data_IF_905330318017
#
_entry.id   IF_905330318017
#
_cell.length_a   1.000
_cell.length_b   1.000
_cell.length_c   1.000
_cell.angle_alpha   90.00
_cell.angle_beta   90.00
_cell.angle_gamma   90.00
#
_symmetry.space_group_name_H-M   'P 1'
#
loop_
_entity.id
_entity.type
_entity.pdbx_description
1 polymer ?
#
# COMPACT_ATOMS: atom_id res chain seq x y z
N UNK A 1 -7.99 -12.65 9.83
CA UNK A 1 -8.78 -12.57 11.64
C UNK A 1 -8.88 -13.64 12.39
N UNK A 2 -8.71 -15.08 11.69
CA UNK A 2 -8.13 -16.08 12.93
C UNK A 2 -7.29 -15.97 13.74
N UNK A 3 -6.07 -15.53 12.49
CA UNK A 3 -5.05 -15.22 13.34
C UNK A 3 -4.85 -14.31 14.08
N UNK A 4 -5.55 -12.46 14.03
CA UNK A 4 -5.59 -11.81 14.47
C UNK A 4 -6.10 -11.83 16.00
N UNK A 5 -7.31 -12.82 16.07
CA UNK A 5 -8.29 -12.98 17.29
C UNK A 5 -7.10 -14.15 17.66
N UNK A 6 -6.37 -14.78 17.57
CA UNK A 6 -5.46 -16.00 18.27
C UNK A 6 -4.37 -14.94 18.94
N UNK A 7 -4.16 -14.28 17.91
CA UNK A 7 -2.42 -13.45 18.62
C UNK A 7 -3.34 -12.42 19.95
N UNK A 8 -4.71 -12.07 20.00
CA UNK A 8 -5.31 -10.95 20.71
C UNK A 8 -5.59 -11.68 22.09
N UNK A 9 -6.08 -12.77 21.62
CA UNK A 9 -6.29 -14.12 22.76
C UNK A 9 -4.62 -14.60 23.78
N UNK A 10 -3.73 -14.40 22.89
CA UNK A 10 -2.26 -14.82 23.48
C UNK A 10 -2.10 -13.49 24.56
N UNK A 11 -2.12 -12.42 23.56
CA UNK A 11 -1.93 -11.27 24.67
C UNK A 11 -2.63 -11.21 25.97
N UNK A 12 -3.64 -11.40 25.95
CA UNK A 12 -4.42 -11.30 27.06
C UNK A 12 -4.02 -12.23 27.70
N UNK A 13 -3.89 -13.67 27.61
CA UNK A 13 -3.27 -14.77 28.38
C UNK A 13 -1.83 -14.31 29.08
N UNK A 14 -0.98 -13.66 27.91
CA UNK A 14 0.28 -12.67 28.72
C UNK A 14 0.01 -11.19 29.47
N UNK A 15 -1.15 -10.87 29.82
CA UNK A 15 -1.89 -10.33 31.12
C UNK A 15 -1.19 -8.38 30.21
N UNK A 16 -1.17 -8.81 28.84
CA UNK A 16 -1.31 -7.39 28.02
C UNK A 16 -2.71 -6.76 28.13
N UNK A 17 -2.80 -5.63 29.40
CA UNK A 17 -3.63 -5.13 29.94
C UNK A 17 -4.06 -3.81 28.81
N UNK A 18 -3.63 -3.19 27.89
CA UNK A 18 -3.89 -1.77 26.97
C UNK A 18 -3.90 -3.01 25.63
N UNK A 19 -5.45 -3.10 25.02
CA UNK A 19 -4.73 -3.49 23.96
C UNK A 19 -6.09 -2.57 22.93
N UNK A 20 -5.63 -2.11 21.63
CA UNK A 20 -6.48 -1.50 20.62
C UNK A 20 -6.36 -2.86 19.13
N UNK A 21 -8.11 -2.50 19.31
CA UNK A 21 -8.04 -2.81 17.96
C UNK A 21 -8.46 -1.72 16.82
N UNK A 22 -8.02 -1.91 15.52
CA UNK A 22 -8.50 -0.70 14.24
C UNK A 22 -9.67 -2.38 13.81
N UNK A 23 -10.66 -1.89 13.42
CA UNK A 23 -11.21 -2.52 12.94
C UNK A 23 -13.00 -2.02 12.40
N UNK A 24 -13.17 -2.64 11.16
CA UNK A 24 -14.40 -2.19 10.91
C UNK A 24 -16.03 -2.69 10.81
N UNK A 25 -15.76 -3.56 11.84
CA UNK A 25 -17.16 -4.17 12.32
C UNK A 25 -17.05 -4.03 13.96
N UNK A 26 -18.21 -2.96 14.22
CA UNK A 26 -18.11 -2.65 15.47
C UNK A 26 -18.48 -4.08 16.71
N UNK A 27 -19.12 -4.96 15.99
CA UNK A 27 -19.32 -5.98 16.72
C UNK A 27 -18.64 -7.21 16.18
N UNK A 28 -17.49 -7.27 16.19
CA UNK A 28 -16.86 -8.11 15.61
C UNK A 28 -15.88 -8.90 17.06
N UNK A 29 -16.05 -10.15 17.00
CA UNK A 29 -15.18 -10.71 17.68
C UNK A 29 -13.47 -10.22 18.57
N UNK A 30 -12.94 -9.24 17.27
CA UNK A 30 -12.18 -8.50 17.87
C UNK A 30 -12.00 -7.33 18.45
N UNK A 31 -13.58 -6.71 18.39
CA UNK A 31 -14.01 -5.16 19.01
C UNK A 31 -14.03 -5.70 20.54
N UNK A 32 -14.93 -6.60 20.44
CA UNK A 32 -15.27 -7.58 21.60
C UNK A 32 -14.16 -7.93 22.97
N UNK A 33 -13.13 -8.43 22.40
CA UNK A 33 -11.94 -8.79 23.34
C UNK A 33 -11.17 -7.77 23.55
N UNK A 34 -11.00 -6.28 22.62
CA UNK A 34 -10.23 -5.81 23.13
C UNK A 34 -10.59 -4.86 23.84
N UNK A 35 -9.60 -4.04 24.69
CA UNK A 35 -9.50 -2.98 25.64
C UNK A 35 -9.96 -1.74 25.13
N UNK A 36 -9.65 -1.48 23.98
CA UNK A 36 -10.15 0.28 23.26
C UNK A 36 -10.25 -0.27 21.84
N UNK A 37 -11.12 0.09 20.92
CA UNK A 37 -11.53 -0.23 19.55
C UNK A 37 -11.75 1.37 18.50
N UNK A 38 -10.86 1.32 17.31
CA UNK A 38 -10.93 1.87 16.64
C UNK A 38 -11.42 1.86 15.30
N UNK A 39 -12.68 2.10 15.02
CA UNK A 39 -13.98 1.79 13.98
C UNK A 39 -13.21 2.64 13.07
N UNK A 40 -13.04 2.12 11.66
CA UNK A 40 -12.83 2.81 10.24
C UNK A 40 -13.92 2.97 9.62
N UNK A 41 -15.33 2.66 9.46
CA UNK A 41 -16.23 3.02 9.14
C UNK A 41 -16.30 3.58 7.74
N UNK A 42 -15.23 2.13 6.99
CA UNK A 42 -15.27 1.66 5.96
C UNK A 42 -17.01 1.74 5.24
N UNK A 43 -17.47 1.19 6.25
CA UNK A 43 -18.70 0.54 5.10
C UNK A 43 -18.47 -0.88 4.63
N UNK A 44 -19.21 -1.65 4.21
CA UNK A 44 -19.05 -3.09 3.38
C UNK A 44 -18.31 -3.46 2.26
N UNK A 45 -17.19 -4.18 2.90
CA UNK A 45 -15.90 -4.30 1.22
C UNK A 45 -16.74 -5.91 0.45
N UNK A 46 -17.13 -5.19 -0.86
CA UNK A 46 -17.96 -6.09 -1.76
C UNK A 46 -17.00 -7.12 -2.68
N UNK A 47 -15.61 -6.34 -2.68
CA UNK A 47 -15.04 -7.00 -3.66
C UNK A 47 -14.01 -8.14 -2.95
N UNK A 48 -13.86 -9.34 -3.60
CA UNK A 48 -12.50 -9.97 -3.22
C UNK A 48 -11.44 -9.36 -2.51
N UNK A 49 -10.95 -8.21 -3.58
CA UNK A 49 -9.90 -7.72 -3.32
C UNK A 49 -9.97 -6.53 -2.74
N UNK A 50 -9.70 -6.57 -1.25
CA UNK A 50 -9.54 -5.37 -0.59
C UNK A 50 -9.24 -3.98 -0.88
N UNK A 51 -9.91 -3.35 -1.00
CA UNK A 51 -9.84 -1.65 -1.44
C UNK A 51 -9.44 -0.35 -0.47
N UNK A 52 -10.78 0.41 -0.42
CA UNK A 52 -11.22 0.84 1.18
C UNK A 52 -11.05 1.04 2.30
N UNK A 53 -11.18 -0.44 2.27
CA UNK A 53 -10.46 -0.98 3.71
C UNK A 53 -9.48 -0.82 4.15
N UNK A 54 -8.19 -1.13 3.16
CA UNK A 54 -6.48 -0.56 3.12
C UNK A 54 -6.86 0.47 3.48
N UNK A 55 -7.16 1.59 2.47
CA UNK A 55 -7.01 2.89 2.39
C UNK A 55 -7.29 3.63 3.82
N UNK A 56 -8.48 2.89 4.24
CA UNK A 56 -9.11 3.57 5.38
C UNK A 56 -8.33 2.81 6.63
N UNK A 57 -7.66 1.31 6.54
CA UNK A 57 -6.30 1.72 7.81
C UNK A 57 -5.42 2.16 7.91
N UNK A 58 -4.75 2.76 6.57
CA UNK A 58 -3.71 3.70 6.38
C UNK A 58 -4.07 5.11 7.45
N UNK A 59 -5.48 5.40 6.60
CA UNK A 59 -5.95 6.62 7.18
C UNK A 59 -6.14 6.63 8.83
N UNK A 60 -7.12 5.39 9.41
CA UNK A 60 -6.72 5.43 10.75
C UNK A 60 -5.14 5.45 11.59
N UNK A 61 -4.20 4.52 10.79
CA UNK A 61 -2.89 4.54 11.59
C UNK A 61 -2.26 6.11 11.65
N UNK A 62 -2.54 6.84 10.20
CA UNK A 62 -2.09 8.19 10.31
C UNK A 62 -2.87 9.30 11.84
N UNK A 63 -4.13 8.85 11.48
CA UNK A 63 -5.19 9.20 12.64
C UNK A 63 -4.45 9.00 13.95
N UNK A 64 -4.10 7.80 14.31
CA UNK A 64 -3.32 7.46 15.27
C UNK A 64 -2.11 7.66 15.65
N UNK A 65 -1.51 7.93 14.79
CA UNK A 65 0.25 8.51 15.07
C UNK A 65 -0.31 9.96 15.66
N UNK A 66 -1.33 10.62 14.76
CA UNK A 66 -1.21 12.16 14.85
C UNK A 66 -1.51 12.40 16.39
N UNK A 67 -2.53 11.51 16.75
CA UNK A 67 -3.12 11.64 18.40
C UNK A 67 -1.54 11.24 19.02
N UNK A 68 -0.77 10.34 19.09
CA UNK A 68 0.14 10.01 19.82
C UNK A 68 1.32 10.73 19.55
N UNK A 69 1.37 11.66 18.49
CA UNK A 69 2.29 12.78 18.01
C UNK A 69 2.09 14.41 19.22
N UNK A 70 0.97 14.37 19.46
CA UNK A 70 0.22 15.60 19.93
C UNK A 70 1.49 16.01 20.90
N UNK A 71 2.00 15.16 21.71
CA UNK A 71 3.22 15.40 22.80
C UNK A 71 4.58 16.10 22.51
N UNK A 72 4.55 16.29 20.82
CA UNK A 72 5.70 16.45 19.85
C UNK A 72 5.95 17.64 18.53
N UNK A 73 4.42 18.50 19.37
CA UNK A 73 4.92 20.34 18.78
C UNK A 73 4.19 20.08 17.33
N UNK A 74 4.67 20.73 16.54
CA UNK A 74 4.43 20.68 15.10
C UNK A 74 4.10 19.68 14.37
N UNK A 75 4.47 19.27 14.61
CA UNK A 75 4.42 17.12 13.89
C UNK A 75 2.67 16.74 13.68
N UNK A 76 1.60 16.98 14.94
CA UNK A 76 0.70 16.56 14.55
C UNK A 76 0.09 17.59 13.95
N UNK A 77 0.30 19.02 13.71
CA UNK A 77 -0.19 20.38 12.79
C UNK A 77 -0.09 19.66 11.51
N UNK A 78 1.20 19.44 10.94
CA UNK A 78 1.74 19.22 9.60
C UNK A 78 0.99 17.84 9.28
N UNK A 79 0.60 16.85 9.97
CA UNK A 79 0.06 15.46 9.97
C UNK A 79 -1.83 15.91 9.84
N UNK A 80 -2.28 16.71 10.49
CA UNK A 80 -3.54 16.77 10.47
C UNK A 80 -3.88 18.13 9.34
N UNK A 81 -3.24 18.56 8.88
CA UNK A 81 -3.18 19.35 8.03
C UNK A 81 -3.03 18.20 6.31
N UNK A 82 -2.23 17.39 6.52
CA UNK A 82 -1.90 16.17 5.54
C UNK A 82 -3.49 15.73 5.32
N UNK A 83 -3.77 15.05 6.54
CA UNK A 83 -5.12 14.16 6.29
C UNK A 83 -6.33 15.00 6.14
N UNK A 84 -6.53 16.47 5.95
CA UNK A 84 -7.83 16.89 5.81
C UNK A 84 -7.53 17.39 4.16
N UNK A 85 -6.53 17.23 3.79
CA UNK A 85 -6.60 16.86 2.41
C UNK A 85 -6.77 15.58 1.11
N UNK A 86 -6.62 14.67 2.10
CA UNK A 86 -6.66 13.17 1.71
C UNK A 86 -7.37 13.02 0.78
N UNK A 87 -9.00 13.39 0.98
CA UNK A 87 -10.49 13.06 0.03
C UNK A 87 -10.36 13.79 -0.95
N UNK A 88 -9.72 15.04 -0.85
CA UNK A 88 -9.48 15.83 -2.17
C UNK A 88 -8.50 14.98 -3.09
N UNK A 89 -7.64 14.76 -2.69
CA UNK A 89 -6.59 14.01 -3.63
C UNK A 89 -7.22 12.82 -4.36
N UNK A 90 -8.07 11.84 -3.57
CA UNK A 90 -8.84 10.84 -3.83
C UNK A 90 -10.08 11.32 -4.75
N UNK A 91 -10.39 12.36 -5.01
CA UNK A 91 -11.27 13.06 -5.97
C UNK A 91 -10.50 13.30 -7.31
N UNK A 92 -9.07 13.89 -6.71
CA UNK A 92 -8.20 13.89 -8.16
C UNK A 92 -7.88 13.13 -8.96
N UNK A 93 -7.73 11.94 -7.85
CA UNK A 93 -6.97 10.34 -8.89
C UNK A 93 -8.17 9.85 -9.57
N UNK A 94 -9.62 10.22 -9.31
CA UNK A 94 -10.76 9.15 -10.36
C UNK A 94 -10.61 10.51 -11.42
N UNK A 95 -9.94 11.36 -11.76
CA UNK A 95 -9.81 12.09 -13.29
C UNK A 95 -8.89 11.78 -13.63
N UNK A 96 -7.77 10.36 -13.41
CA UNK A 96 -6.82 9.61 -13.79
C UNK A 96 -7.17 8.68 -14.76
N UNK A 97 -8.59 8.06 -14.00
CA UNK A 97 -9.14 6.38 -14.38
C UNK A 97 -9.43 6.58 -16.32
N UNK A 98 -9.20 7.39 -16.97
CA UNK A 98 -8.96 7.30 -18.44
C UNK A 98 -7.57 6.70 -18.28
N UNK A 99 -6.98 7.19 -18.25
CA UNK A 99 -5.20 6.93 -18.86
C UNK A 99 -4.95 5.53 -17.79
N UNK A 100 -5.39 5.15 -16.79
CA UNK A 100 -4.92 4.18 -16.30
C UNK A 100 -5.88 3.09 -16.99
N UNK A 101 -7.09 3.12 -17.42
CA UNK A 101 -7.67 1.99 -18.60
C UNK A 101 -7.01 2.29 -19.66
N UNK A 102 -6.28 3.60 -20.02
CA UNK A 102 -5.31 3.40 -21.28
C UNK A 102 -4.01 2.50 -21.16
N UNK A 103 -3.36 2.60 -19.56
CA UNK A 103 -2.09 1.51 -19.29
C UNK A 103 -2.70 0.14 -18.94
N UNK A 104 -3.93 0.00 -18.36
CA UNK A 104 -3.84 -1.48 -17.96
C UNK A 104 -4.25 -2.25 -19.16
N UNK A 105 -4.94 -2.11 -20.56
CA UNK A 105 -4.29 -2.70 -21.92
C UNK A 105 -3.02 -3.42 -22.27
N UNK A 106 -1.80 -2.65 -21.52
CA UNK A 106 -0.89 -3.31 -22.11
C UNK A 106 -0.77 -4.47 -21.06
N UNK A 107 -1.13 -5.01 -19.98
CA UNK A 107 -1.27 -5.85 -19.39
C UNK A 107 -1.98 -7.12 -19.66
N UNK A 108 -2.61 -6.95 -20.72
CA UNK A 108 -4.02 -7.65 -20.89
C UNK A 108 -3.24 -9.41 -21.45
N UNK A 109 -2.01 -9.26 -21.78
CA UNK A 109 -1.59 -10.56 -22.39
C UNK A 109 -0.33 -10.98 -21.39
N UNK A 110 0.00 -10.28 -20.57
CA UNK A 110 1.28 -10.20 -19.34
C UNK A 110 1.16 -11.62 -18.40
N UNK A 111 1.57 -12.51 -18.27
CA UNK A 111 1.99 -13.49 -17.45
C UNK A 111 2.63 -13.09 -16.03
N UNK A 112 3.68 -11.87 -16.12
CA UNK A 112 4.20 -11.98 -15.11
C UNK A 112 4.30 -10.51 -15.09
N UNK A 113 4.85 -9.75 -14.09
CA UNK A 113 4.75 -7.77 -13.32
C UNK A 113 5.70 -7.58 -12.40
N UNK A 114 6.44 -6.85 -13.00
CA UNK A 114 7.27 -6.22 -11.12
C UNK A 114 6.88 -5.41 -10.75
N UNK A 115 6.52 -5.01 -9.65
CA UNK A 115 6.53 -3.32 -9.19
C UNK A 115 7.53 -3.36 -8.31
N UNK A 116 7.91 -1.86 -8.18
CA UNK A 116 9.15 -1.59 -7.54
C UNK A 116 8.62 -0.15 -6.92
N UNK A 117 9.34 -0.35 -5.39
CA UNK A 117 9.30 0.92 -4.87
C UNK A 117 10.59 0.63 -3.65
N UNK A 118 10.60 2.26 -3.04
CA UNK A 118 11.77 2.44 -1.97
C UNK A 118 11.41 3.49 -1.22
N UNK A 119 11.91 3.09 0.28
CA UNK A 119 11.28 3.90 1.62
C UNK A 119 10.03 3.40 1.51
N UNK A 120 9.25 4.49 1.62
CA UNK A 120 7.22 4.57 1.92
C UNK A 120 7.13 4.19 0.65
N UNK A 121 7.39 3.69 -0.12
CA UNK A 121 6.61 3.22 -1.55
C UNK A 121 6.94 1.87 -1.80
N UNK A 122 7.83 0.97 -1.16
CA UNK A 122 8.14 -0.06 -1.19
C UNK A 122 6.50 -0.75 -0.76
N UNK A 123 6.05 -0.57 0.55
CA UNK A 123 4.59 -1.39 0.95
C UNK A 123 3.85 -0.60 -0.17
N UNK A 124 3.37 0.26 -0.93
CA UNK A 124 2.89 0.78 -1.79
C UNK A 124 2.66 -0.24 -2.86
N UNK A 125 4.35 -1.12 -3.32
CA UNK A 125 4.40 -1.61 -4.22
C UNK A 125 3.98 -3.00 -4.02
N UNK A 126 4.04 -3.23 -2.62
CA UNK A 126 3.93 -4.84 -2.33
C UNK A 126 1.68 -4.83 -2.22
N UNK A 127 1.74 -4.13 -2.13
CA UNK A 127 0.03 -4.12 -1.92
C UNK A 127 -0.40 -4.09 -3.41
N UNK A 128 0.07 -2.79 -4.55
CA UNK A 128 -0.43 -3.13 -5.87
C UNK A 128 -0.17 -4.25 -6.72
N UNK A 129 0.81 -5.20 -6.38
CA UNK A 129 1.33 -6.18 -6.77
C UNK A 129 0.31 -7.41 -5.92
N UNK A 130 0.16 -7.16 -4.75
CA UNK A 130 -1.48 -7.91 -4.49
C UNK A 130 -2.67 -7.55 -4.88
N UNK A 131 -2.97 -6.60 -5.48
CA UNK A 131 -4.23 -6.32 -5.99
C UNK A 131 -4.14 -6.72 -7.00
N UNK A 132 -3.37 -6.33 -8.35
CA UNK A 132 -3.05 -7.01 -9.66
C UNK A 132 -3.28 -8.55 -9.74
N UNK A 133 -2.61 -9.49 -8.79
CA UNK A 133 -2.41 -10.95 -8.02
C UNK A 133 -4.10 -11.47 -8.33
N UNK A 134 -4.74 -10.74 -7.30
CA UNK A 134 -6.00 -10.95 -6.84
C UNK A 134 -7.25 -10.87 -8.01
N UNK A 135 -7.14 -10.09 -8.98
CA UNK A 135 -8.14 -9.42 -9.74
C UNK A 135 -7.70 -10.05 -11.42
N UNK A 136 -6.39 -10.23 -11.29
CA UNK A 136 -6.01 -10.50 -12.93
C UNK A 136 -5.36 -11.73 -13.03
N UNK A 137 -4.96 -12.29 -11.52
CA UNK A 137 -3.80 -13.50 -11.99
C UNK A 137 -2.96 -13.67 -12.76
N UNK A 138 -2.49 -12.22 -13.13
CA UNK A 138 -1.26 -12.01 -13.09
C UNK A 138 -0.08 -12.19 -11.81
N UNK A 139 1.08 -13.15 -12.15
CA UNK A 139 2.03 -13.64 -11.84
C UNK A 139 2.53 -12.24 -11.00
N UNK A 140 2.52 -11.03 -10.22
CA UNK A 140 3.17 -9.91 -9.77
C UNK A 140 3.82 -9.82 -8.75
N UNK A 141 5.20 -9.69 -8.67
CA UNK A 141 6.01 -9.57 -7.52
C UNK A 141 6.19 -8.21 -6.99
N UNK A 142 6.38 -7.57 -5.92
CA UNK A 142 7.30 -6.28 -5.65
C UNK A 142 8.61 -6.80 -4.71
N UNK A 143 9.49 -5.61 -5.01
CA UNK A 143 10.82 -5.76 -4.93
C UNK A 143 11.12 -3.87 -4.19
N UNK A 144 11.85 -4.28 -3.33
CA UNK A 144 12.72 -2.71 -3.06
C UNK A 144 13.42 -2.69 -4.19
N UNK A 145 13.76 -1.42 -4.68
CA UNK A 145 14.29 -0.67 -5.91
C UNK A 145 15.42 -0.92 -5.67
N UNK A 146 16.46 -0.73 -4.50
CA UNK A 146 17.40 -1.42 -4.73
C UNK A 146 18.10 -2.88 -4.62
N UNK A 147 16.88 -3.76 -4.82
CA UNK A 147 17.04 -5.26 -4.78
C UNK A 147 17.06 -5.61 -6.19
N UNK A 148 16.77 -4.51 -6.88
CA UNK A 148 16.27 -5.59 -8.53
C UNK A 148 17.62 -6.03 -9.00
N UNK A 149 19.17 -5.65 -8.73
CA UNK A 149 19.96 -5.92 -9.43
C UNK A 149 20.40 -7.76 -8.71
N UNK A 150 19.95 -8.43 -7.67
CA UNK A 150 19.96 -8.75 -7.23
C UNK A 150 19.64 -10.34 -7.54
N UNK A 151 19.12 -10.57 -8.39
CA UNK A 151 18.64 -11.89 -8.88
C UNK A 151 17.20 -10.75 -10.28
N UNK A 152 16.03 -10.50 -9.43
CA UNK A 152 15.07 -9.75 -10.27
C UNK A 152 15.21 -9.23 -11.74
N UNK A 153 16.35 -8.57 -11.79
CA UNK A 153 16.82 -7.67 -12.65
C UNK A 153 16.79 -9.37 -14.06
N UNK A 154 17.46 -10.18 -13.93
CA UNK A 154 17.62 -11.46 -15.05
C UNK A 154 15.89 -11.95 -15.23
N UNK A 155 15.15 -11.34 -14.82
CA UNK A 155 13.84 -11.92 -15.62
C UNK A 155 12.81 -10.85 -16.52
N UNK A 156 13.70 -9.57 -16.17
CA UNK A 156 13.06 -8.19 -17.33
C UNK A 156 13.35 -8.76 -18.63
N UNK A 157 12.50 -8.60 -19.50
CA UNK A 157 12.66 -8.41 -20.78
C UNK A 157 11.08 -7.57 -21.34
N UNK A 158 11.21 -7.83 -22.31
CA UNK A 158 10.00 -6.81 -22.72
C UNK A 158 8.59 -7.46 -22.99
N UNK A 159 8.63 -8.52 -22.18
CA UNK A 159 7.20 -8.73 -21.98
C UNK A 159 6.83 -8.64 -20.59
N UNK A 160 7.80 -8.25 -19.57
CA UNK A 160 7.45 -7.89 -18.49
C UNK A 160 7.51 -6.49 -18.13
N UNK A 161 6.12 -5.95 -17.84
CA UNK A 161 5.85 -4.72 -17.52
C UNK A 161 6.99 -4.76 -16.37
N UNK A 162 7.05 -3.39 -15.34
CA UNK A 162 7.40 -3.12 -14.71
C UNK A 162 7.42 -1.77 -13.99
N UNK A 163 6.58 -1.84 -12.85
CA UNK A 163 5.67 -0.12 -12.54
C UNK A 163 6.41 -0.33 -11.49
N UNK A 164 6.80 1.22 -10.77
CA UNK A 164 7.20 1.59 -10.38
C UNK A 164 6.48 2.85 -9.62
N UNK A 165 6.47 2.88 -8.09
CA UNK A 165 6.19 4.30 -7.29
C UNK A 165 7.40 4.97 -7.03
N UNK A 166 6.99 6.07 -7.88
CA UNK A 166 8.58 7.03 -7.88
C UNK A 166 8.52 7.75 -6.80
N UNK A 167 9.50 8.13 -5.18
CA UNK A 167 9.00 9.01 -4.66
C UNK A 167 9.84 10.46 -4.99
N UNK A 168 8.48 11.88 -4.81
CA UNK A 168 9.12 12.54 -5.25
C UNK A 168 10.30 13.52 -3.71
N UNK A 169 11.09 12.45 -3.52
CA UNK A 169 11.79 12.66 -2.58
C UNK A 169 13.94 12.43 -2.86
N UNK A 170 14.77 12.69 -1.88
CA UNK A 170 15.97 12.07 -2.06
C UNK A 170 16.09 11.05 -2.41
N UNK A 171 15.36 10.07 -2.46
CA UNK A 171 15.23 8.70 -3.06
C UNK A 171 15.16 8.58 -4.67
N UNK A 172 14.36 9.58 -5.23
CA UNK A 172 14.16 9.72 -6.55
C UNK A 172 15.29 8.91 -7.55
N UNK A 173 16.66 9.83 -7.05
CA UNK A 173 17.58 9.71 -8.18
C UNK A 173 17.70 8.12 -7.74
N UNK A 174 18.01 7.01 -7.03
CA UNK A 174 18.67 5.85 -6.63
C UNK A 174 17.54 5.05 -7.62
N UNK A 175 16.01 5.14 -7.74
CA UNK A 175 15.26 4.55 -8.15
C UNK A 175 15.15 4.92 -9.67
N UNK A 176 15.48 6.11 -10.13
CA UNK A 176 15.41 6.08 -11.54
C UNK A 176 16.82 5.78 -12.39
N UNK A 177 18.16 5.44 -11.63
CA UNK A 177 19.04 4.99 -11.85
C UNK A 177 19.08 3.55 -12.25
N UNK A 178 18.12 2.58 -10.83
CA UNK A 178 17.43 1.50 -11.57
C UNK A 178 16.43 1.33 -12.18
N UNK A 179 15.48 2.18 -12.26
CA UNK A 179 14.83 2.08 -14.11
C UNK A 179 15.71 1.81 -15.19
N UNK A 180 16.84 2.81 -14.92
CA UNK A 180 17.71 2.79 -16.39
C UNK A 180 18.25 1.40 -16.84
N UNK A 181 18.45 0.60 -16.25
CA UNK A 181 18.64 -1.18 -16.23
C UNK A 181 17.06 -1.88 -16.54
N UNK A 182 16.36 -1.42 -16.15
CA UNK A 182 15.40 -1.90 -16.61
C UNK A 182 15.10 -2.07 -18.66
N UNK A 183 15.02 -0.34 -18.21
CA UNK A 183 14.96 -0.15 -19.87
C UNK A 183 16.14 -0.55 -20.54
N UNK A 184 17.43 -0.70 -20.50
CA UNK A 184 18.72 -1.02 -20.76
C UNK A 184 18.08 -2.96 -21.37
N UNK A 185 17.45 -3.48 -20.36
CA UNK A 185 17.24 -5.24 -20.70
C UNK A 185 15.56 -4.81 -21.90
N UNK A 186 15.49 -3.75 -21.92
CA UNK A 186 13.99 -3.25 -23.20
C UNK A 186 12.67 -4.00 -22.31
N UNK A 187 12.94 -3.66 -20.87
CA UNK A 187 11.12 -3.85 -19.91
C UNK A 187 10.32 -2.51 -20.14
N UNK A 188 9.34 -2.86 -20.29
CA UNK A 188 8.35 -1.44 -20.37
C UNK A 188 8.41 -1.30 -18.87
N UNK A 189 8.68 0.05 -18.54
CA UNK A 189 8.55 0.55 -17.25
C UNK A 189 6.63 1.67 -17.33
N UNK A 190 6.59 1.19 -16.35
CA UNK A 190 4.92 2.10 -15.77
C UNK A 190 5.62 3.08 -14.41
N UNK A 191 6.05 4.24 -14.82
CA UNK A 191 5.90 5.37 -13.82
C UNK A 191 4.86 6.07 -12.89
N UNK A 192 4.82 5.54 -11.95
CA UNK A 192 3.47 6.31 -10.57
C UNK A 192 4.62 7.30 -9.70
N UNK A 193 4.30 8.81 -9.96
CA UNK A 193 4.78 9.98 -9.13
C UNK A 193 3.29 10.99 -9.03
N UNK A 194 4.38 11.58 -7.95
CA UNK A 194 3.40 12.85 -7.22
C UNK A 194 4.05 14.41 -7.86
#
# INVERSE_FOLDING_TARGET
TADTISSLKKALKLKYTNTLAICNVAESTLTRLSGMNFLMNAGPEISVASTKAFTSQLFTLLLLTAIISREYGNTERRMVQGIRKIGKKIEELYEMEPEIKKISTKFKNKEHTLFLGKGASYPIALEAALKLKEISYIHASAYHSGELKHGPLALVDRRMPVVCFLPDNHLARLVLSNLAEVEARQGQTFIFTN
#
